data_IF_957377193061
#
_entry.id   IF_957377193061
#
_cell.length_a   1.000
_cell.length_b   1.000
_cell.length_c   1.000
_cell.angle_alpha   90.00
_cell.angle_beta   90.00
_cell.angle_gamma   90.00
#
_symmetry.space_group_name_H-M   'P 1'
#
loop_
_entity.id
_entity.type
_entity.pdbx_description
1 polymer ?
#
# COMPACT_ATOMS: atom_id res chain seq x y z
N UNK A 1 -45.49 34.77 -3.10
CA UNK A 1 -44.52 34.82 -3.69
C UNK A 1 -42.81 34.44 -2.50
N UNK A 2 -43.18 33.22 -2.04
CA UNK A 2 -42.27 32.03 -2.44
C UNK A 2 -40.52 33.45 -1.22
N UNK A 3 -39.73 32.23 -0.85
CA UNK A 3 -39.01 31.15 -1.23
C UNK A 3 -39.10 30.21 0.18
N UNK A 4 -38.71 28.61 -0.77
CA UNK A 4 -38.16 27.60 0.03
C UNK A 4 -36.87 27.51 0.53
N UNK A 5 -36.59 27.41 1.80
CA UNK A 5 -34.88 27.96 2.56
C UNK A 5 -34.86 26.31 3.25
N UNK A 6 -35.02 25.02 2.41
CA UNK A 6 -34.69 23.60 3.06
C UNK A 6 -33.36 23.41 1.88
N UNK A 7 -32.51 23.04 2.11
CA UNK A 7 -31.39 21.51 1.69
C UNK A 7 -30.13 22.21 2.18
N UNK A 8 -28.89 21.97 3.49
CA UNK A 8 -28.10 22.19 3.61
C UNK A 8 -27.58 20.70 4.24
N UNK A 9 -27.90 19.71 3.42
CA UNK A 9 -27.44 18.24 3.50
C UNK A 9 -26.02 17.67 2.58
N UNK A 10 -24.69 17.88 3.14
CA UNK A 10 -24.19 17.07 2.82
C UNK A 10 -22.52 17.42 3.77
N UNK A 11 -22.92 17.18 5.20
CA UNK A 11 -21.44 16.56 5.84
C UNK A 11 -21.11 15.74 5.38
N UNK A 12 -20.13 15.20 4.44
CA UNK A 12 -19.64 14.43 3.77
C UNK A 12 -19.13 13.80 5.22
N UNK A 13 -18.69 12.45 5.56
CA UNK A 13 -18.35 11.32 6.14
C UNK A 13 -16.48 11.88 5.88
N UNK A 14 -16.14 12.44 6.86
CA UNK A 14 -14.90 12.60 6.78
C UNK A 14 -14.52 10.34 7.65
N UNK A 15 -13.74 9.95 6.80
CA UNK A 15 -13.67 8.56 6.59
C UNK A 15 -12.37 9.04 7.72
N UNK A 16 -12.51 9.04 9.13
CA UNK A 16 -11.27 9.02 10.00
C UNK A 16 -10.79 7.71 9.63
N UNK A 17 -9.48 7.80 8.85
CA UNK A 17 -8.06 7.21 8.94
C UNK A 17 -7.78 6.62 9.91
N UNK A 18 -7.68 5.59 10.35
CA UNK A 18 -7.25 5.15 11.82
C UNK A 18 -5.76 5.50 11.70
N UNK A 19 -5.66 6.14 13.15
CA UNK A 19 -4.07 6.46 13.19
C UNK A 19 -3.11 5.66 12.96
N UNK A 20 -2.52 5.22 12.40
CA UNK A 20 -1.24 4.70 11.72
C UNK A 20 -0.51 4.68 13.12
N UNK A 21 -0.34 4.18 14.28
CA UNK A 21 0.74 3.87 14.99
C UNK A 21 1.41 2.65 14.30
N UNK A 22 2.83 2.97 14.34
CA UNK A 22 3.52 1.81 14.01
C UNK A 22 3.50 0.75 15.75
N UNK A 23 2.47 -0.39 15.71
CA UNK A 23 2.32 -1.19 16.91
C UNK A 23 3.59 -1.93 16.62
N UNK A 24 4.62 -1.96 17.38
CA UNK A 24 5.42 -3.13 17.59
C UNK A 24 4.92 -4.41 18.12
N UNK A 25 4.54 -4.87 17.40
CA UNK A 25 3.72 -6.28 17.16
C UNK A 25 2.62 -6.57 16.81
N UNK A 26 2.35 -5.89 15.72
CA UNK A 26 1.68 -6.23 14.26
C UNK A 26 1.85 -7.56 13.87
N UNK A 27 0.60 -8.43 13.80
CA UNK A 27 0.37 -9.86 12.62
C UNK A 27 0.88 -9.65 11.75
N UNK A 28 1.75 -10.08 11.08
CA UNK A 28 1.91 -10.38 9.66
C UNK A 28 0.63 -10.14 8.84
N UNK A 29 -0.64 -10.84 9.18
CA UNK A 29 -1.81 -10.81 8.70
C UNK A 29 -2.74 -9.40 8.53
N UNK A 30 -2.01 -8.32 9.57
CA UNK A 30 -2.52 -7.38 9.74
C UNK A 30 -2.03 -6.05 9.25
N UNK A 31 -0.53 -6.21 8.79
CA UNK A 31 0.12 -5.48 8.12
C UNK A 31 -0.07 -5.47 6.83
N UNK A 32 -0.27 -7.00 6.33
CA UNK A 32 -0.63 -7.22 5.15
C UNK A 32 -2.18 -6.78 4.26
N UNK A 33 -2.94 -6.53 5.67
CA UNK A 33 -4.67 -6.06 5.30
C UNK A 33 -4.00 -4.84 4.59
N UNK A 34 -3.45 -3.87 6.01
CA UNK A 34 -3.38 -2.57 5.57
C UNK A 34 -2.80 -2.15 4.75
N UNK A 35 -1.31 -2.55 4.26
CA UNK A 35 -0.80 -2.29 2.77
C UNK A 35 -1.99 -2.63 1.85
N UNK A 36 -2.69 -3.75 1.37
CA UNK A 36 -3.87 -3.56 0.54
C UNK A 36 -4.59 -2.67 0.26
N UNK A 37 -5.36 -3.19 1.67
CA UNK A 37 -5.87 -1.57 1.97
C UNK A 37 -5.34 0.08 0.99
N UNK A 38 -4.05 0.41 1.75
CA UNK A 38 -3.83 1.53 1.10
C UNK A 38 -3.30 1.45 -0.65
N UNK A 39 -2.75 0.31 -1.00
CA UNK A 39 -2.66 -0.12 -2.42
C UNK A 39 -3.79 0.22 -3.26
N UNK A 40 -5.02 -0.35 -2.52
CA UNK A 40 -6.45 -0.15 -3.37
C UNK A 40 -6.78 1.18 -3.51
N UNK A 41 -6.58 2.00 -2.20
CA UNK A 41 -7.14 3.01 -2.15
C UNK A 41 -6.22 4.15 -3.14
N UNK A 42 -5.09 3.98 -3.07
CA UNK A 42 -4.00 4.72 -3.81
C UNK A 42 -3.71 4.59 -5.28
N UNK A 43 -3.69 3.75 -5.77
CA UNK A 43 -3.61 3.14 -7.26
C UNK A 43 -4.66 3.35 -8.17
N UNK A 44 -5.47 3.27 -7.57
CA UNK A 44 -6.91 3.60 -8.81
C UNK A 44 -6.99 5.32 -9.23
N UNK A 45 -6.94 5.20 -10.24
CA UNK A 45 -7.17 6.88 -11.14
C UNK A 45 -6.38 7.72 -11.09
N UNK A 46 -6.27 8.52 -12.03
CA UNK A 46 -5.56 9.41 -12.25
C UNK A 46 -3.95 9.97 -12.91
N UNK A 47 -3.73 8.62 -13.15
CA UNK A 47 -2.27 8.29 -13.13
C UNK A 47 -2.12 7.93 -14.97
N UNK A 48 -1.73 8.58 -15.50
CA UNK A 48 -1.18 8.43 -16.92
C UNK A 48 -0.57 7.04 -17.22
N UNK A 49 0.65 6.96 -16.41
CA UNK A 49 1.56 5.97 -16.35
C UNK A 49 1.54 4.68 -15.50
N UNK A 50 2.01 3.40 -15.73
CA UNK A 50 2.45 2.79 -14.64
C UNK A 50 3.24 3.12 -13.51
N UNK A 51 4.20 3.30 -14.09
CA UNK A 51 5.81 4.08 -13.11
C UNK A 51 5.34 5.17 -12.55
N UNK A 52 4.09 6.50 -12.89
CA UNK A 52 3.42 7.07 -11.70
C UNK A 52 2.61 6.91 -10.72
N UNK A 53 1.90 5.86 -11.21
CA UNK A 53 1.03 5.25 -10.37
C UNK A 53 1.93 4.28 -9.22
N UNK A 54 3.16 3.83 -9.71
CA UNK A 54 3.69 3.00 -8.51
C UNK A 54 4.58 4.26 -7.75
N UNK A 55 5.18 5.15 -8.43
CA UNK A 55 5.81 6.34 -7.79
C UNK A 55 4.75 6.77 -6.36
N UNK A 56 3.77 7.53 -6.92
CA UNK A 56 2.76 7.60 -6.06
C UNK A 56 2.40 7.33 -4.84
N UNK A 57 1.48 5.54 -5.90
CA UNK A 57 1.41 5.10 -4.57
C UNK A 57 1.78 4.24 -3.68
N UNK A 58 3.24 3.90 -3.45
CA UNK A 58 4.78 3.99 -2.83
C UNK A 58 5.06 5.06 -1.76
N UNK A 59 4.57 6.65 -2.29
CA UNK A 59 4.36 7.26 -1.22
C UNK A 59 3.84 7.91 -0.78
N UNK A 60 2.64 7.32 -0.97
CA UNK A 60 1.58 7.46 -0.37
C UNK A 60 1.36 6.41 0.79
N UNK A 61 1.49 5.24 0.56
CA UNK A 61 1.47 3.86 1.30
C UNK A 61 3.14 3.23 1.96
N UNK A 62 3.91 4.52 1.86
CA UNK A 62 5.33 4.01 3.01
C UNK A 62 5.06 3.66 4.06
N UNK A 63 4.42 3.93 4.75
CA UNK A 63 4.41 3.24 6.36
C UNK A 63 3.74 1.38 6.47
N UNK A 64 2.70 1.56 5.57
CA UNK A 64 2.39 0.23 5.32
C UNK A 64 3.27 -0.79 4.70
N UNK A 65 3.90 -0.17 3.61
CA UNK A 65 4.94 -1.16 3.41
C UNK A 65 6.25 -1.17 3.98
N UNK A 66 6.67 -0.32 4.99
CA UNK A 66 7.72 -0.48 6.03
C UNK A 66 6.84 -1.42 6.98
N UNK A 67 5.75 -1.29 7.15
CA UNK A 67 5.33 -2.40 8.50
C UNK A 67 5.39 -3.97 8.03
N UNK A 68 4.83 -3.87 6.48
CA UNK A 68 4.37 -5.49 5.56
C UNK A 68 5.94 -5.99 5.91
N UNK A 69 6.95 -5.07 5.07
CA UNK A 69 8.19 -5.40 5.47
C UNK A 69 8.83 -5.95 6.23
N UNK A 70 8.43 -5.33 7.28
CA UNK A 70 8.86 -5.54 8.94
C UNK A 70 8.85 -6.77 9.44
N UNK A 71 6.93 -6.68 9.05
CA UNK A 71 6.24 -8.34 9.34
C UNK A 71 7.23 -9.42 8.92
N UNK A 72 6.79 -9.15 7.63
CA UNK A 72 7.47 -10.60 6.84
C UNK A 72 8.89 -11.02 7.38
N UNK A 73 9.68 -10.09 7.21
CA UNK A 73 11.12 -9.58 8.02
C UNK A 73 11.02 -11.39 9.44
N UNK A 74 10.87 -10.21 10.10
CA UNK A 74 11.05 -11.19 11.63
C UNK A 74 9.85 -12.19 11.47
N UNK A 75 8.91 -12.93 10.51
CA UNK A 75 8.45 -13.91 10.28
C UNK A 75 9.48 -14.59 10.03
N UNK A 76 10.07 -14.16 8.42
CA UNK A 76 10.96 -14.97 7.57
C UNK A 76 12.40 -15.49 8.54
N UNK A 77 12.96 -14.99 9.14
CA UNK A 77 14.10 -14.97 10.04
C UNK A 77 14.36 -15.32 10.88
N UNK A 78 13.07 -15.92 12.35
CA UNK A 78 12.87 -16.43 13.16
C UNK A 78 13.98 -17.64 13.36
N UNK A 79 14.69 -17.59 14.35
CA UNK A 79 15.45 -18.54 14.55
C UNK A 79 17.05 -19.12 13.66
N UNK A 80 17.01 -17.77 12.83
CA UNK A 80 17.90 -17.68 11.99
C UNK A 80 19.21 -17.03 12.70
N UNK A 81 20.43 -17.43 12.42
CA UNK A 81 22.01 -16.62 12.55
C UNK A 81 22.27 -15.27 11.96
N UNK A 82 22.63 -14.02 12.21
CA UNK A 82 22.46 -12.59 11.35
C UNK A 82 22.78 -12.89 9.68
N UNK A 83 24.07 -13.74 9.55
CA UNK A 83 24.01 -13.56 8.11
C UNK A 83 23.20 -13.88 6.97
N UNK A 84 22.38 -15.21 7.30
CA UNK A 84 21.64 -16.20 6.89
C UNK A 84 19.93 -14.84 6.96
N UNK A 85 19.84 -14.50 8.43
CA UNK A 85 18.89 -13.33 8.46
C UNK A 85 18.89 -12.40 7.95
N UNK A 86 20.02 -11.56 6.88
CA UNK A 86 20.62 -10.69 6.15
C UNK A 86 20.19 -10.69 5.04
N UNK A 87 20.32 -12.12 4.24
CA UNK A 87 19.83 -12.73 3.14
C UNK A 87 19.04 -12.51 2.96
N UNK A 88 17.96 -13.21 3.55
CA UNK A 88 16.39 -13.08 3.66
C UNK A 88 15.30 -11.81 3.71
N UNK A 89 16.49 -10.96 4.56
CA UNK A 89 15.17 -9.59 5.12
C UNK A 89 15.88 -8.88 3.57
N UNK A 90 16.81 -9.23 2.62
CA UNK A 90 17.15 -8.53 0.77
C UNK A 90 16.45 -9.21 0.14
N UNK A 91 16.06 -10.76 0.19
CA UNK A 91 15.05 -11.48 -0.37
C UNK A 91 13.49 -11.08 -0.60
N UNK A 92 13.12 -10.80 0.89
CA UNK A 92 12.01 -10.73 1.39
C UNK A 92 11.38 -9.16 0.55
N UNK A 93 12.67 -7.93 0.69
CA UNK A 93 12.29 -7.13 0.25
C UNK A 93 12.07 -6.41 -1.19
N UNK A 94 13.02 -7.40 -1.70
CA UNK A 94 12.76 -7.57 -3.55
C UNK A 94 11.42 -8.20 -3.57
N UNK A 95 10.90 -9.36 -3.42
CA UNK A 95 9.78 -9.86 -3.66
C UNK A 95 8.72 -8.91 -3.51
N UNK A 96 8.13 -8.13 -1.69
CA UNK A 96 7.12 -7.44 -1.25
C UNK A 96 7.41 -6.04 -2.78
N UNK A 97 8.69 -5.83 -2.95
CA UNK A 97 8.43 -4.57 -4.54
C UNK A 97 7.63 -5.10 -5.30
N UNK A 98 8.15 -6.16 -6.04
CA UNK A 98 7.63 -6.89 -7.24
C UNK A 98 5.54 -6.95 -7.24
N UNK A 99 5.34 -7.48 -5.98
CA UNK A 99 4.00 -7.89 -5.58
C UNK A 99 3.66 -6.50 -5.11
N UNK A 100 3.89 -5.28 -4.82
CA UNK A 100 3.31 -4.20 -5.03
C UNK A 100 3.01 -3.26 -6.36
N UNK A 101 4.21 -4.11 -7.04
CA UNK A 101 4.11 -2.98 -8.54
C UNK A 101 2.78 -4.05 -9.16
N UNK A 102 2.97 -5.38 -8.74
CA UNK A 102 1.88 -6.39 -9.22
C UNK A 102 0.58 -5.51 -9.01
N UNK A 103 0.77 -5.77 -7.63
CA UNK A 103 -0.61 -5.08 -6.74
C UNK A 103 -1.36 -3.75 -7.65
N UNK A 104 -0.34 -2.38 -7.72
CA UNK A 104 -0.66 -1.43 -7.96
C UNK A 104 -1.05 -1.69 -10.04
N UNK A 105 -0.31 -2.14 -10.76
CA UNK A 105 -1.02 -2.78 -11.91
C UNK A 105 -2.51 -2.83 -11.91
N UNK A 106 -2.49 -4.03 -11.28
CA UNK A 106 -3.75 -4.78 -11.12
C UNK A 106 -4.57 -3.63 -10.51
N UNK A 107 -4.76 -2.99 -9.57
CA UNK A 107 -5.76 -1.85 -9.33
C UNK A 107 -5.71 -0.81 -10.15
N UNK A 108 -4.93 -0.31 -10.88
CA UNK A 108 -5.29 1.44 -11.29
C UNK A 108 -5.05 0.40 -12.82
N UNK A 109 -5.93 -0.88 -13.66
CA UNK A 109 -5.70 -1.33 -14.66
C UNK A 109 -4.60 -0.74 -15.90
N UNK A 110 -3.27 -0.48 -15.34
CA UNK A 110 -2.18 -0.05 -16.08
C UNK A 110 -1.94 -1.08 -16.34
N UNK A 111 -0.94 -1.34 -17.66
CA UNK A 111 -0.18 -2.43 -17.76
C UNK A 111 1.42 -1.91 -18.47
N UNK A 112 2.42 -2.05 -17.71
CA UNK A 112 3.17 -1.67 -18.44
C UNK A 112 3.41 -2.53 -19.89
N UNK A 113 3.27 -0.75 -20.94
CA UNK A 113 3.58 -0.97 -22.42
C UNK A 113 4.53 -1.82 -22.65
N UNK A 114 4.70 -2.93 -23.16
CA UNK A 114 5.54 -3.63 -24.12
C UNK A 114 6.28 -2.31 -24.98
N UNK A 115 6.78 -1.76 -25.45
CA UNK A 115 7.34 -1.13 -26.10
C UNK A 115 8.01 -1.79 -27.09
N UNK A 116 6.76 -2.44 -28.34
CA UNK A 116 7.32 -3.10 -29.18
C UNK A 116 7.67 -2.44 -30.08
N UNK A 117 8.33 -1.44 -30.49
CA UNK A 117 8.94 -0.87 -31.83
C UNK A 117 10.36 -0.69 -31.80
#
# INVERSE_FOLDING_TARGET
>A
MQAIGLSLLALGAVAAAPPLEAVSGESLTQAERRLRACLSANASGGHATLEAAVLSTRVACKPQIDGARDARIVAATAGLGPDEAQAIARRVTRELNNEIAHAIANFSGLSAHHAHH
#
